data_IF_606092175187
#
_entry.id   IF_606092175187
#
_cell.length_a   1.000
_cell.length_b   1.000
_cell.length_c   1.000
_cell.angle_alpha   90.00
_cell.angle_beta   90.00
_cell.angle_gamma   90.00
#
_symmetry.space_group_name_H-M   'P 1'
#
loop_
_entity.id
_entity.type
_entity.pdbx_description
1 polymer ?
#
# COMPACT_ATOMS: atom_id res chain seq x y z
N UNK A 1 34.73 -16.97 -33.55
CA UNK A 1 33.75 -16.06 -33.83
C UNK A 1 33.16 -15.49 -32.49
N UNK A 2 32.85 -14.11 -32.21
CA UNK A 2 32.45 -13.55 -30.91
C UNK A 2 31.48 -13.49 -30.76
N UNK A 3 30.94 -14.04 -29.64
CA UNK A 3 29.19 -14.33 -29.37
C UNK A 3 28.97 -12.98 -28.68
N UNK A 4 27.73 -12.90 -29.35
CA UNK A 4 27.30 -10.92 -28.95
C UNK A 4 26.36 -11.03 -27.46
N UNK A 5 27.29 -9.84 -27.20
CA UNK A 5 26.64 -9.98 -25.66
C UNK A 5 25.24 -10.51 -24.74
N UNK A 6 24.95 -11.55 -24.48
CA UNK A 6 23.63 -11.95 -23.64
C UNK A 6 23.83 -11.29 -22.72
N UNK A 7 22.32 -9.78 -22.77
CA UNK A 7 21.89 -9.83 -21.53
C UNK A 7 21.16 -10.82 -20.87
N UNK A 8 21.92 -10.86 -19.61
CA UNK A 8 21.67 -11.70 -18.59
C UNK A 8 21.04 -10.96 -17.25
N UNK A 9 19.49 -11.32 -17.12
CA UNK A 9 18.65 -11.20 -16.31
C UNK A 9 18.44 -12.50 -15.18
N UNK A 10 18.85 -11.95 -13.79
CA UNK A 10 18.60 -13.14 -12.60
C UNK A 10 17.07 -12.69 -11.41
N UNK A 11 16.62 -13.34 -11.20
CA UNK A 11 15.95 -13.05 -9.93
C UNK A 11 16.37 -14.02 -8.73
N UNK A 12 16.68 -13.36 -7.51
CA UNK A 12 17.25 -13.96 -6.05
C UNK A 12 16.86 -13.49 -5.31
N UNK A 13 16.92 -14.33 -4.03
CA UNK A 13 16.75 -13.82 -2.66
C UNK A 13 18.05 -13.86 -1.88
N UNK A 14 18.11 -12.57 -1.00
CA UNK A 14 18.70 -12.91 -0.12
C UNK A 14 18.27 -12.72 1.01
N UNK A 15 19.00 -13.89 2.39
CA UNK A 15 18.79 -13.85 3.52
C UNK A 15 20.00 -13.73 4.57
N UNK A 16 19.89 -13.59 5.71
CA UNK A 16 21.08 -13.74 6.32
C UNK A 16 21.16 -15.44 6.99
N UNK A 17 22.52 -15.41 7.87
CA UNK A 17 22.55 -16.88 8.57
C UNK A 17 21.42 -17.52 9.35
N UNK A 18 20.57 -16.51 9.88
CA UNK A 18 19.05 -17.08 10.71
C UNK A 18 17.64 -17.02 9.65
N UNK A 19 18.05 -16.82 8.78
CA UNK A 19 17.20 -16.83 7.31
C UNK A 19 16.21 -15.77 7.21
N UNK A 20 16.44 -14.58 7.70
CA UNK A 20 15.89 -13.35 7.66
C UNK A 20 16.28 -12.74 6.24
N UNK A 21 14.56 -11.99 5.79
CA UNK A 21 15.33 -11.04 4.20
C UNK A 21 16.52 -9.94 4.92
N UNK A 22 17.58 -9.86 3.93
CA UNK A 22 18.47 -8.94 3.85
C UNK A 22 18.20 -7.59 2.92
N UNK A 23 17.81 -6.40 3.04
CA UNK A 23 16.90 -5.57 2.55
C UNK A 23 18.69 -4.92 2.36
N UNK A 24 18.19 -3.56 1.08
CA UNK A 24 18.83 -2.49 1.15
C UNK A 24 20.17 -2.99 0.50
N UNK A 25 20.69 -4.11 -0.36
CA UNK A 25 21.68 -4.35 -0.83
C UNK A 25 21.83 -3.50 -2.55
N UNK A 26 23.25 -2.99 -2.71
CA UNK A 26 23.30 -2.25 -3.40
C UNK A 26 24.33 -3.26 -4.35
N UNK A 27 25.21 -3.05 -5.80
CA UNK A 27 25.75 -3.40 -6.99
C UNK A 27 27.33 -4.01 -6.32
N UNK A 28 27.53 -3.29 -5.15
CA UNK A 28 28.95 -3.49 -4.35
C UNK A 28 29.01 -4.54 -3.58
N UNK A 29 27.67 -4.85 -2.89
CA UNK A 29 27.54 -6.37 -2.26
C UNK A 29 27.76 -7.94 -2.90
N UNK A 30 27.70 -7.57 -4.75
CA UNK A 30 27.89 -8.68 -4.89
C UNK A 30 28.91 -9.03 -5.61
N UNK A 31 29.72 -10.53 -5.79
CA UNK A 31 30.37 -10.65 -7.14
C UNK A 31 30.26 -11.60 -7.69
N UNK A 32 30.06 -10.98 -9.45
CA UNK A 32 29.85 -12.12 -10.34
C UNK A 32 31.12 -13.07 -10.64
N UNK A 33 30.73 -13.98 -11.20
CA UNK A 33 31.75 -15.04 -11.83
C UNK A 33 31.35 -15.44 -12.92
N UNK A 34 31.74 -15.40 -13.62
CA UNK A 34 31.80 -16.67 -15.07
C UNK A 34 33.28 -16.96 -15.30
N UNK A 35 32.97 -18.58 -15.66
CA UNK A 35 34.34 -19.59 -15.86
C UNK A 35 34.93 -20.07 -14.50
N UNK A 36 34.66 -19.34 -13.21
CA UNK A 36 34.91 -19.27 -11.66
C UNK A 36 35.87 -18.38 -11.76
N UNK A 37 35.91 -17.09 -12.71
CA UNK A 37 36.84 -15.58 -12.86
C UNK A 37 35.73 -14.42 -12.52
N UNK A 38 36.27 -14.09 -11.32
CA UNK A 38 35.65 -12.69 -11.16
C UNK A 38 35.12 -11.65 -12.82
N UNK A 39 34.15 -10.95 -12.66
CA UNK A 39 33.76 -10.26 -13.86
C UNK A 39 34.36 -8.83 -13.24
N UNK A 40 34.93 -8.07 -14.29
CA UNK A 40 35.03 -6.38 -13.54
C UNK A 40 33.92 -5.64 -13.70
N UNK A 41 33.74 -4.69 -12.64
CA UNK A 41 32.32 -3.65 -13.03
C UNK A 41 32.19 -3.10 -14.11
N UNK A 42 33.48 -2.62 -14.96
CA UNK A 42 33.77 -1.87 -16.09
C UNK A 42 33.19 -2.57 -17.79
N UNK A 43 33.62 -4.25 -17.36
CA UNK A 43 33.21 -5.22 -18.85
C UNK A 43 31.83 -5.25 -18.31
N UNK A 44 30.97 -5.39 -17.30
CA UNK A 44 29.28 -5.93 -17.20
C UNK A 44 28.68 -5.18 -16.54
N UNK A 45 28.21 -3.79 -16.91
CA UNK A 45 27.07 -2.58 -15.98
C UNK A 45 26.27 -3.40 -15.96
N UNK A 46 26.19 -3.63 -14.52
CA UNK A 46 25.38 -4.08 -13.34
C UNK A 46 24.06 -3.18 -12.76
N UNK A 47 22.90 -3.54 -12.84
CA UNK A 47 21.89 -2.91 -11.96
C UNK A 47 20.86 -3.52 -10.92
N UNK A 48 21.27 -3.47 -9.62
CA UNK A 48 20.35 -4.14 -9.20
C UNK A 48 18.89 -3.58 -8.65
N UNK A 49 17.89 -4.27 -9.87
CA UNK A 49 16.74 -3.57 -9.59
C UNK A 49 15.99 -4.94 -8.07
N UNK A 50 15.83 -4.06 -7.44
CA UNK A 50 14.85 -3.96 -6.54
C UNK A 50 13.32 -4.49 -7.40
N UNK A 51 12.89 -5.57 -6.89
CA UNK A 51 11.60 -6.13 -7.47
C UNK A 51 10.99 -6.01 -6.47
N UNK A 52 10.33 -4.32 -6.32
CA UNK A 52 9.30 -4.16 -5.01
C UNK A 52 8.15 -5.08 -5.89
N UNK A 53 8.26 -6.17 -5.08
CA UNK A 53 6.90 -6.71 -5.02
C UNK A 53 5.87 -5.68 -4.49
N UNK A 54 5.45 -5.18 -5.23
CA UNK A 54 4.18 -3.75 -5.13
C UNK A 54 3.14 -4.46 -4.18
N UNK A 55 3.25 -4.75 -2.87
CA UNK A 55 2.53 -5.22 -2.53
C UNK A 55 1.06 -4.25 -2.34
N UNK A 56 0.03 -5.02 -2.63
CA UNK A 56 -1.47 -4.11 -2.69
C UNK A 56 -1.77 -4.74 -1.73
N UNK A 57 -1.99 -3.75 -0.49
CA UNK A 57 -2.63 -3.71 1.03
C UNK A 57 -3.95 -3.48 0.82
N UNK A 58 -4.71 -4.18 0.64
CA UNK A 58 -6.11 -3.65 1.00
C UNK A 58 -6.89 -3.53 2.32
N UNK A 59 -7.30 -2.10 2.78
CA UNK A 59 -7.72 -1.78 3.63
C UNK A 59 -8.98 -1.54 3.67
N UNK A 60 -9.72 -1.74 4.52
CA UNK A 60 -11.27 -1.79 5.23
C UNK A 60 -11.91 -0.86 6.44
N UNK A 61 -11.99 0.76 6.11
CA UNK A 61 -12.13 1.30 7.17
C UNK A 61 -13.67 0.88 6.93
N UNK A 62 -14.41 0.37 8.68
CA UNK A 62 -16.00 0.15 8.79
C UNK A 62 -16.12 1.04 10.21
N UNK A 63 -17.04 1.87 9.49
CA UNK A 63 -17.71 3.31 10.33
C UNK A 63 -18.92 2.59 11.27
N UNK A 64 -18.82 2.82 12.16
CA UNK A 64 -20.24 2.67 13.10
C UNK A 64 -21.02 3.94 13.08
N UNK A 65 -22.35 3.84 12.41
CA UNK A 65 -23.02 4.83 12.28
C UNK A 65 -24.84 4.90 12.70
N UNK A 66 -24.33 3.93 14.01
CA UNK A 66 -25.89 3.99 15.18
C UNK A 66 -26.26 5.15 15.69
N UNK A 67 -27.59 5.39 15.59
CA UNK A 67 -28.27 6.45 16.33
C UNK A 67 -27.31 7.29 17.06
N UNK A 68 -27.24 6.63 17.99
CA UNK A 68 -26.53 7.20 19.25
C UNK A 68 -25.21 8.23 18.89
N UNK A 69 -23.91 7.39 17.72
CA UNK A 69 -22.93 8.21 17.07
C UNK A 69 -23.49 9.07 16.04
N UNK A 70 -24.75 8.77 15.24
CA UNK A 70 -25.28 10.15 14.59
C UNK A 70 -25.36 11.70 15.46
N UNK A 71 -26.35 11.33 16.65
CA UNK A 71 -26.84 12.64 17.37
C UNK A 71 -25.81 12.86 18.39
N UNK A 72 -24.41 12.61 18.56
CA UNK A 72 -23.57 12.90 19.25
C UNK A 72 -22.46 12.85 18.84
N UNK A 73 -21.73 12.36 18.13
CA UNK A 73 -20.45 11.67 17.77
C UNK A 73 -19.95 12.45 16.33
N UNK A 74 -20.82 12.37 15.60
CA UNK A 74 -20.95 12.61 13.93
C UNK A 74 -19.76 13.30 13.60
N UNK A 75 -19.66 14.37 14.09
CA UNK A 75 -18.54 15.60 13.63
C UNK A 75 -16.84 15.01 14.15
N UNK A 76 -17.12 14.43 15.19
CA UNK A 76 -15.67 13.43 15.96
C UNK A 76 -15.72 12.64 15.04
N UNK A 77 -16.26 12.05 14.88
CA UNK A 77 -15.99 10.59 13.74
C UNK A 77 -15.77 10.66 12.52
N UNK A 78 -16.08 11.89 11.79
CA UNK A 78 -15.66 12.67 10.08
C UNK A 78 -14.17 12.87 10.98
N UNK A 79 -13.71 13.27 11.77
CA UNK A 79 -12.52 14.40 11.95
C UNK A 79 -11.54 13.01 12.19
N UNK A 80 -11.79 12.11 13.15
CA UNK A 80 -11.13 10.60 13.30
C UNK A 80 -10.52 9.94 12.15
N UNK A 81 -11.88 9.55 11.37
CA UNK A 81 -11.86 8.85 10.18
C UNK A 81 -10.95 9.65 8.96
N UNK A 82 -11.24 11.15 8.96
CA UNK A 82 -9.98 11.81 8.09
C UNK A 82 -8.82 11.72 8.52
N UNK A 83 -8.46 11.94 9.66
CA UNK A 83 -7.18 12.27 10.14
C UNK A 83 -6.38 10.72 9.95
N UNK A 84 -7.51 9.32 10.03
CA UNK A 84 -6.62 7.99 9.92
C UNK A 84 -6.37 8.04 8.51
N UNK A 85 -7.47 8.26 7.59
CA UNK A 85 -7.08 8.39 6.29
C UNK A 85 -5.89 9.15 5.40
N UNK A 86 -5.52 10.06 6.32
CA UNK A 86 -4.24 11.27 6.11
C UNK A 86 -3.07 10.68 6.79
N UNK A 87 -2.92 10.17 8.14
CA UNK A 87 -1.86 9.25 8.45
C UNK A 87 -1.54 8.04 7.25
N UNK A 88 -2.56 7.13 7.04
CA UNK A 88 -2.25 6.14 6.31
C UNK A 88 -2.47 5.59 5.07
N UNK A 89 -2.95 6.66 3.87
CA UNK A 89 -2.78 6.99 2.98
C UNK A 89 -1.92 7.29 2.57
N UNK A 90 -0.78 6.80 1.70
CA UNK A 90 0.64 7.59 0.62
C UNK A 90 0.23 8.70 0.18
N UNK A 91 1.04 9.65 0.22
CA UNK A 91 1.22 11.24 -0.66
C UNK A 91 1.09 10.79 -1.93
N UNK A 92 0.53 11.39 -3.09
CA UNK A 92 1.41 11.48 -4.37
C UNK A 92 2.93 11.03 -4.91
N UNK A 93 3.57 11.66 -3.92
CA UNK A 93 4.93 11.58 -4.07
C UNK A 93 5.78 10.40 -3.47
N UNK A 94 4.84 9.65 -2.52
CA UNK A 94 5.46 8.87 -2.43
C UNK A 94 5.80 7.15 -3.13
N UNK A 95 6.82 6.71 -2.83
CA UNK A 95 6.97 5.87 -3.64
C UNK A 95 5.87 4.51 -4.11
N UNK A 96 5.29 4.70 -2.42
CA UNK A 96 4.44 3.55 -2.17
C UNK A 96 3.21 4.16 -2.72
N UNK A 97 2.61 4.96 -3.50
CA UNK A 97 1.81 5.58 -3.59
C UNK A 97 1.00 4.56 -4.53
N UNK A 98 -0.30 3.98 -4.67
CA UNK A 98 -0.50 3.04 -5.03
C UNK A 98 -0.92 1.43 -4.71
N UNK A 99 -0.34 1.52 -3.89
CA UNK A 99 0.30 0.19 -2.82
C UNK A 99 -0.89 0.17 -2.00
N UNK A 100 -1.61 1.34 -1.01
CA UNK A 100 -2.68 1.00 -0.16
C UNK A 100 -4.01 1.60 -0.90
N UNK A 101 -4.66 0.49 -0.94
CA UNK A 101 -6.24 0.71 -1.48
C UNK A 101 -7.30 0.53 -0.31
N UNK A 102 -7.45 1.84 0.22
CA UNK A 102 -8.84 1.42 1.08
C UNK A 102 -10.54 1.95 0.56
N UNK A 103 -10.96 0.67 0.78
CA UNK A 103 -12.13 1.08 1.48
C UNK A 103 -13.11 1.65 2.76
N UNK A 104 -14.28 2.30 2.37
CA UNK A 104 -14.84 3.17 3.43
C UNK A 104 -16.61 1.89 3.38
N UNK A 105 -17.11 1.74 4.62
CA UNK A 105 -18.58 1.01 4.55
C UNK A 105 -18.51 1.62 6.24
N UNK A 106 -19.55 0.76 6.49
CA UNK A 106 -20.72 1.48 7.76
C UNK A 106 -21.53 1.03 7.97
N UNK A 107 -22.32 0.41 9.23
CA UNK A 107 -23.03 0.08 9.64
C UNK A 107 -24.17 0.35 10.80
N UNK A 108 -24.99 0.42 11.02
CA UNK A 108 -25.87 1.35 12.12
C UNK A 108 -26.74 0.59 12.94
N UNK A 109 -26.38 -0.88 12.82
CA UNK A 109 -27.12 -1.90 13.00
C UNK A 109 -28.07 -3.03 13.05
N UNK A 110 -28.60 -2.55 11.41
CA UNK A 110 -28.95 -3.37 10.69
C UNK A 110 -27.87 -4.54 9.80
N UNK A 111 -28.39 -5.77 9.44
CA UNK A 111 -28.14 -6.50 8.83
C UNK A 111 -27.08 -6.51 8.25
N UNK A 112 -27.30 -5.45 7.51
CA UNK A 112 -26.25 -5.48 5.81
C UNK A 112 -25.00 -4.47 6.80
N UNK A 113 -24.13 -4.55 6.23
CA UNK A 113 -22.55 -3.62 5.81
C UNK A 113 -23.19 -2.78 4.72
N UNK A 114 -22.90 -1.50 4.55
CA UNK A 114 -23.20 -0.24 3.65
C UNK A 114 -22.01 0.05 2.77
N UNK A 115 -21.91 -0.04 1.15
CA UNK A 115 -20.45 0.78 0.83
C UNK A 115 -20.97 2.20 1.11
N UNK A 116 -19.57 3.31 1.12
CA UNK A 116 -19.28 4.51 1.10
C UNK A 116 -18.70 4.74 0.01
N UNK A 117 -17.36 3.80 0.29
CA UNK A 117 -16.51 4.40 -0.69
C UNK A 117 -15.85 2.49 -1.48
N UNK A 118 -15.64 2.14 -2.73
CA UNK A 118 -14.92 1.21 -2.81
C UNK A 118 -13.21 1.04 -3.29
N UNK A 119 -13.41 0.24 -2.92
CA UNK A 119 -11.34 0.08 -2.83
C UNK A 119 -10.68 1.04 -3.39
N UNK A 120 -10.04 2.00 -3.52
CA UNK A 120 -9.33 3.15 -4.14
C UNK A 120 -8.07 3.49 -3.38
N UNK A 121 -6.96 4.44 -4.19
CA UNK A 121 -5.95 4.70 -3.89
C UNK A 121 -6.08 6.20 -3.30
N UNK A 122 -7.46 6.69 -4.16
CA UNK A 122 -7.33 8.17 -3.84
C UNK A 122 -7.50 8.97 -2.76
N UNK A 123 -6.67 9.26 -1.97
CA UNK A 123 -7.32 10.24 -0.27
C UNK A 123 -8.16 11.41 -0.62
N UNK A 124 -8.37 11.69 -1.60
CA UNK A 124 -9.22 13.12 -1.87
C UNK A 124 -10.73 12.31 -1.84
N UNK A 125 -11.06 11.19 -2.74
CA UNK A 125 -12.28 10.64 -2.50
C UNK A 125 -12.87 10.34 -1.28
N UNK A 126 -11.90 9.20 -0.50
CA UNK A 126 -11.98 9.05 0.60
C UNK A 126 -12.45 10.03 1.72
N UNK A 127 -11.40 10.88 1.80
CA UNK A 127 -12.02 12.44 2.53
C UNK A 127 -13.50 13.06 2.41
N UNK A 128 -13.70 13.45 0.83
CA UNK A 128 -15.12 13.78 0.31
C UNK A 128 -15.79 12.77 0.73
N UNK A 129 -15.77 11.86 0.54
CA UNK A 129 -17.23 10.80 0.96
C UNK A 129 -17.26 11.00 2.71
N UNK A 130 -16.24 11.01 3.10
CA UNK A 130 -16.50 11.34 5.00
C UNK A 130 -17.12 12.33 5.11
N UNK A 131 -16.87 13.77 4.65
CA UNK A 131 -17.41 14.89 4.89
C UNK A 131 -19.04 14.96 3.99
N UNK A 132 -19.04 14.14 2.60
CA UNK A 132 -20.45 13.60 2.51
C UNK A 132 -21.59 13.33 3.83
N UNK A 133 -20.97 12.48 4.83
CA UNK A 133 -21.71 11.99 5.49
C UNK A 133 -22.72 12.68 6.40
N UNK A 134 -24.05 12.85 6.79
CA UNK A 134 -24.82 13.40 7.95
C UNK A 134 -25.91 12.33 8.09
N UNK A 135 -27.04 12.96 8.77
CA UNK A 135 -27.75 12.37 9.99
C UNK A 135 -28.91 11.75 9.13
N UNK A 136 -28.62 11.91 7.68
CA UNK A 136 -29.96 11.16 6.79
C UNK A 136 -29.15 9.91 6.47
N UNK A 137 -28.28 9.87 6.30
CA UNK A 137 -27.05 8.54 5.50
C UNK A 137 -28.21 6.84 6.08
N UNK A 138 -28.33 6.92 7.53
CA UNK A 138 -28.90 5.70 8.19
C UNK A 138 -30.46 5.89 8.21
N UNK A 139 -31.22 4.85 8.49
CA UNK A 139 -32.72 4.99 8.69
C UNK A 139 -32.94 4.34 10.16
N UNK A 140 -31.94 4.25 11.00
CA UNK A 140 -32.06 3.99 12.01
C UNK A 140 -32.74 5.17 12.86
N UNK A 141 -34.26 5.39 13.23
CA UNK A 141 -34.63 6.20 14.07
C UNK A 141 -34.91 5.64 15.65
N UNK A 142 -33.86 5.59 15.96
CA UNK A 142 -33.90 4.25 17.77
C UNK A 142 -34.53 5.71 18.82
#
# INVERSE_FOLDING_TARGET
MVEAPANVSIIFKVNDAVNYPLPGLVESNFEIYEDGKLISEFEAARKIQDKPEKFKFNLLLLLDLSGSVLDSSLNTLKQASISFINSVMPNETSSDYQEILMSVKWFDGEKNIHDLVDYTFLKSTLTSSINQIDNNISSDNS
#
